data_IF_572059113409
#
_entry.id   IF_572059113409
#
_cell.length_a   1.000
_cell.length_b   1.000
_cell.length_c   1.000
_cell.angle_alpha   90.00
_cell.angle_beta   90.00
_cell.angle_gamma   90.00
#
_symmetry.space_group_name_H-M   'P 1'
#
loop_
_entity.id
_entity.type
_entity.pdbx_description
1 polymer ?
#
# COMPACT_ATOMS: atom_id res chain seq x y z
N UNK A 1 -15.86 -13.17 -2.88
CA UNK A 1 -14.74 -13.09 -2.65
C UNK A 1 -13.85 -13.25 -1.33
N UNK A 2 -12.79 -14.24 -1.91
CA UNK A 2 -12.26 -14.61 -1.39
C UNK A 2 -11.27 -13.95 -0.02
N UNK A 3 -11.25 -14.48 1.24
CA UNK A 3 -10.84 -13.52 2.45
C UNK A 3 -9.49 -12.13 1.93
N UNK A 4 -8.67 -13.06 1.37
CA UNK A 4 -7.59 -12.11 0.73
C UNK A 4 -7.72 -10.55 0.40
N UNK A 5 -8.92 -11.07 -0.85
CA UNK A 5 -9.83 -9.43 -1.34
C UNK A 5 -10.06 -8.59 -0.62
N UNK A 6 -10.80 -8.94 0.86
CA UNK A 6 -11.49 -7.98 1.53
C UNK A 6 -10.18 -7.79 2.27
N UNK A 7 -9.58 -8.26 3.04
CA UNK A 7 -8.01 -7.46 3.76
C UNK A 7 -7.37 -6.91 2.82
N UNK A 8 -7.06 -6.94 1.54
CA UNK A 8 -6.29 -6.19 0.65
C UNK A 8 -6.74 -4.89 0.30
N UNK A 9 -8.40 -5.16 0.66
CA UNK A 9 -9.14 -3.63 0.40
C UNK A 9 -9.44 -2.73 1.63
N UNK A 10 -8.89 -3.71 2.58
CA UNK A 10 -8.75 -2.49 3.82
C UNK A 10 -7.52 -2.05 4.37
N UNK A 11 -6.86 -3.27 3.86
CA UNK A 11 -4.95 -2.62 3.91
C UNK A 11 -4.55 -1.94 2.89
N UNK A 12 -4.99 -1.70 2.28
CA UNK A 12 -4.46 -0.40 0.93
C UNK A 12 -4.22 0.78 1.06
N UNK A 13 -5.79 1.41 1.65
CA UNK A 13 -6.22 2.69 1.97
C UNK A 13 -5.06 3.12 3.17
N UNK A 14 -5.37 2.16 4.07
CA UNK A 14 -4.17 2.31 5.82
C UNK A 14 -2.89 2.80 5.45
N UNK A 15 -2.55 1.68 4.18
CA UNK A 15 -0.68 1.65 3.78
C UNK A 15 -0.62 3.24 3.23
N UNK A 16 -1.49 3.85 2.39
CA UNK A 16 -1.54 4.68 1.97
C UNK A 16 -1.78 6.41 2.88
N UNK A 17 -2.73 6.02 4.03
CA UNK A 17 -2.75 6.95 4.81
C UNK A 17 -1.22 7.14 5.82
N UNK A 18 -1.13 5.92 5.90
CA UNK A 18 0.31 5.96 6.53
C UNK A 18 1.64 6.64 6.04
N UNK A 19 1.53 6.26 4.15
CA UNK A 19 2.33 6.98 3.80
C UNK A 19 2.55 8.16 3.37
N UNK A 20 1.17 8.63 3.18
CA UNK A 20 1.46 10.10 3.66
C UNK A 20 1.43 10.98 4.61
N UNK A 21 1.00 10.41 5.93
CA UNK A 21 1.27 10.72 6.94
C UNK A 21 2.92 11.09 7.58
N UNK A 22 3.73 9.72 7.26
CA UNK A 22 5.04 9.82 7.19
C UNK A 22 5.99 10.93 5.93
N UNK A 23 5.26 11.03 5.47
CA UNK A 23 5.86 11.68 4.16
C UNK A 23 5.29 13.49 4.58
N UNK A 24 4.49 13.69 5.40
CA UNK A 24 4.15 15.03 6.08
C UNK A 24 4.88 15.11 7.05
N UNK A 25 5.39 14.33 8.12
CA UNK A 25 6.51 14.10 8.91
C UNK A 25 7.86 14.71 8.68
N UNK A 26 8.31 14.41 7.40
CA UNK A 26 9.34 14.45 6.69
C UNK A 26 10.37 13.63 7.37
N UNK A 27 9.67 12.63 8.02
CA UNK A 27 10.47 11.04 7.88
C UNK A 27 10.77 10.51 7.00
N UNK A 28 9.83 10.25 5.94
CA UNK A 28 10.15 9.89 4.84
C UNK A 28 10.83 10.77 3.39
N UNK A 29 11.59 10.71 3.06
CA UNK A 29 12.39 10.59 2.32
C UNK A 29 11.43 10.27 0.83
N UNK A 30 11.46 10.88 -0.15
CA UNK A 30 10.30 10.96 -1.28
C UNK A 30 10.83 9.68 -2.12
N UNK A 31 11.97 8.90 -1.95
CA UNK A 31 12.26 7.27 -2.32
C UNK A 31 11.58 6.39 -1.57
N UNK A 32 11.30 6.81 0.23
CA UNK A 32 11.00 5.53 0.64
C UNK A 32 9.01 5.67 0.29
N UNK A 33 8.57 7.25 0.15
CA UNK A 33 7.27 6.92 -0.26
C UNK A 33 7.15 6.02 -1.29
N UNK A 34 7.72 6.67 -2.59
CA UNK A 34 7.63 6.06 -4.10
C UNK A 34 7.86 4.46 -3.56
N UNK A 35 8.97 3.78 -3.06
CA UNK A 35 9.08 2.37 -2.63
C UNK A 35 7.52 2.01 -1.90
N UNK A 36 7.10 2.37 -1.10
CA UNK A 36 5.85 1.99 -0.22
C UNK A 36 5.05 2.14 -1.08
N UNK A 37 4.50 2.90 -1.73
CA UNK A 37 3.73 3.15 -3.21
C UNK A 37 3.67 1.70 -4.14
N UNK A 38 5.05 1.85 -4.36
CA UNK A 38 5.10 0.41 -5.55
C UNK A 38 5.04 -0.77 -4.65
N UNK A 39 5.16 -0.76 -3.83
CA UNK A 39 5.46 -2.33 -2.90
C UNK A 39 3.59 -2.62 -3.14
N UNK A 40 2.96 -1.94 -2.21
CA UNK A 40 1.43 -1.59 -1.87
C UNK A 40 0.66 -1.87 -3.56
N UNK A 41 1.06 -1.28 -4.42
CA UNK A 41 0.37 -0.99 -5.60
C UNK A 41 1.17 -3.22 -6.40
N UNK A 42 1.92 -3.31 -6.45
CA UNK A 42 2.61 -4.50 -6.65
C UNK A 42 2.05 -5.53 -5.37
N UNK A 43 1.65 -5.83 -4.77
CA UNK A 43 0.83 -6.40 -3.56
C UNK A 43 -0.61 -6.74 -4.58
N UNK A 44 -0.90 -5.52 -4.12
CA UNK A 44 -2.55 -5.54 -5.04
C UNK A 44 -2.26 -6.40 -6.41
N UNK A 45 -2.02 -6.11 -7.09
CA UNK A 45 -1.54 -6.29 -8.45
C UNK A 45 -1.27 -7.88 -8.40
N UNK A 46 -0.46 -8.73 -7.38
CA UNK A 46 -0.30 -10.23 -7.36
C UNK A 46 -1.52 -10.52 -6.80
N UNK A 47 -2.64 -10.15 -6.23
CA UNK A 47 -3.54 -10.55 -5.38
C UNK A 47 -4.82 -10.86 -6.54
N UNK A 48 -4.83 -9.86 -6.91
CA UNK A 48 -5.84 -9.59 -7.93
C UNK A 48 -5.61 -10.71 -9.26
N UNK A 49 -4.32 -10.66 -9.56
CA UNK A 49 -4.05 -11.89 -10.66
C UNK A 49 -3.78 -13.33 -10.49
N UNK A 50 -3.31 -13.52 -9.05
CA UNK A 50 -3.84 -14.94 -8.56
C UNK A 50 -4.87 -15.20 -7.96
N UNK A 51 -5.94 -14.30 -8.44
CA UNK A 51 -7.03 -14.76 -8.22
C UNK A 51 -8.36 -14.96 -9.39
#
# INVERSE_FOLDING_TARGET
MTDAQIGLAVATPIIIGFAILLYRMGVLQRGGTISAVLASVAIATVLFVSQ
#
